data_IF_062039166133
#
_entry.id   IF_062039166133
#
_cell.length_a   1.000
_cell.length_b   1.000
_cell.length_c   1.000
_cell.angle_alpha   90.00
_cell.angle_beta   90.00
_cell.angle_gamma   90.00
#
_symmetry.space_group_name_H-M   'P 1'
#
loop_
_entity.id
_entity.type
_entity.pdbx_description
1 polymer ?
#
# COMPACT_ATOMS: atom_id res chain seq x y z
N UNK A 1 -17.18 19.36 10.88
CA UNK A 1 -17.59 19.35 9.47
C UNK A 1 -16.54 19.68 8.45
N UNK A 2 -15.97 20.48 8.38
CA UNK A 2 -15.20 21.04 7.31
C UNK A 2 -13.37 20.19 6.81
N UNK A 3 -13.58 19.24 8.61
CA UNK A 3 -12.40 18.47 7.94
C UNK A 3 -12.57 17.14 7.43
N UNK A 4 -13.60 16.71 7.45
CA UNK A 4 -14.39 15.56 6.78
C UNK A 4 -14.69 15.48 5.55
N UNK A 5 -15.15 16.84 4.87
CA UNK A 5 -15.24 17.06 3.70
C UNK A 5 -13.78 17.16 2.63
N UNK A 6 -12.56 18.23 3.08
CA UNK A 6 -11.38 17.96 2.92
C UNK A 6 -10.75 17.03 2.77
N UNK A 7 -10.81 15.70 3.75
CA UNK A 7 -10.62 14.41 3.60
C UNK A 7 -11.42 13.41 2.56
N UNK A 8 -12.60 14.20 2.08
CA UNK A 8 -13.46 13.11 1.46
C UNK A 8 -13.33 13.44 -0.09
N UNK A 9 -12.68 14.88 -0.38
CA UNK A 9 -12.19 15.11 -1.54
C UNK A 9 -10.87 14.73 -1.91
N UNK A 10 -10.06 14.72 -1.11
CA UNK A 10 -8.46 13.93 -0.73
C UNK A 10 -8.78 12.63 -0.99
N UNK A 11 -9.77 12.03 -0.36
CA UNK A 11 -9.93 10.31 -0.80
C UNK A 11 -10.91 10.18 -2.12
N UNK A 12 -11.39 10.82 -2.64
CA UNK A 12 -12.31 11.00 -3.99
C UNK A 12 -11.27 10.79 -5.10
N UNK A 13 -10.43 11.60 -5.22
CA UNK A 13 -8.74 11.56 -5.94
C UNK A 13 -8.14 10.77 -5.48
N UNK A 14 -7.50 10.29 -4.47
CA UNK A 14 -6.74 8.66 -3.94
C UNK A 14 -7.41 7.59 -4.45
N UNK A 15 -9.35 7.55 -4.47
CA UNK A 15 -9.67 6.59 -4.93
C UNK A 15 -9.76 6.37 -6.62
N UNK A 16 -9.96 7.20 -7.14
CA UNK A 16 -9.65 7.77 -8.22
C UNK A 16 -8.53 7.20 -8.99
N UNK A 17 -7.16 7.04 -8.23
CA UNK A 17 -6.18 7.04 -9.35
C UNK A 17 -6.12 5.30 -8.51
N UNK A 18 -6.05 4.97 -7.23
CA UNK A 18 -6.39 3.62 -6.83
C UNK A 18 -7.21 2.66 -6.60
N UNK A 19 -8.67 3.07 -6.57
CA UNK A 19 -9.58 2.14 -6.43
C UNK A 19 -10.57 2.07 -7.25
N UNK A 20 -10.74 3.18 -8.28
CA UNK A 20 -12.42 3.04 -9.21
C UNK A 20 -11.91 2.42 -10.67
N UNK A 21 -10.36 2.53 -10.88
CA UNK A 21 -10.93 1.31 -12.38
C UNK A 21 -11.09 0.03 -11.65
N UNK A 22 -10.29 -0.90 -10.37
CA UNK A 22 -10.99 -1.83 -10.31
C UNK A 22 -11.66 -2.09 -9.64
N UNK A 23 -12.54 -1.12 -9.04
CA UNK A 23 -13.79 -1.10 -8.84
C UNK A 23 -15.07 -1.47 -9.75
N UNK A 24 -14.66 -0.84 -11.04
CA UNK A 24 -15.71 -0.86 -12.15
C UNK A 24 -15.38 -1.62 -12.66
N UNK A 25 -14.49 -2.43 -13.07
CA UNK A 25 -13.85 -3.58 -13.74
C UNK A 25 -14.89 -4.77 -13.00
N UNK A 26 -14.84 -4.76 -11.46
CA UNK A 26 -15.12 -6.21 -10.84
C UNK A 26 -16.58 -5.49 -10.74
N UNK A 27 -17.00 -4.55 -10.59
CA UNK A 27 -18.86 -4.45 -10.48
C UNK A 27 -19.35 -5.08 -12.56
N UNK A 28 -18.69 -4.51 -13.31
CA UNK A 28 -18.77 -4.69 -14.86
C UNK A 28 -18.63 -5.86 -15.24
N UNK A 29 -17.47 -7.29 -14.45
CA UNK A 29 -17.62 -8.35 -14.65
C UNK A 29 -18.29 -9.21 -13.32
N UNK A 30 -18.73 -8.39 -12.51
CA UNK A 30 -19.59 -9.29 -11.78
C UNK A 30 -18.76 -10.36 -10.46
N UNK A 31 -17.33 -9.77 -10.31
CA UNK A 31 -16.50 -10.81 -10.01
C UNK A 31 -15.67 -10.39 -8.81
N UNK A 32 -15.71 -11.08 -7.68
CA UNK A 32 -15.24 -10.55 -6.07
C UNK A 32 -13.68 -10.38 -6.26
N UNK A 33 -13.65 -8.95 -5.52
CA UNK A 33 -12.29 -8.71 -5.29
C UNK A 33 -11.69 -10.22 -4.43
N UNK A 34 -12.23 -11.11 -3.96
CA UNK A 34 -11.40 -12.38 -3.24
C UNK A 34 -10.47 -12.90 -4.45
N UNK A 35 -11.25 -13.16 -5.61
CA UNK A 35 -10.22 -13.87 -6.60
C UNK A 35 -8.62 -13.48 -6.60
N UNK A 36 -8.16 -11.86 -6.09
CA UNK A 36 -6.71 -11.83 -5.78
C UNK A 36 -6.05 -12.05 -4.51
N UNK A 37 -6.81 -12.60 -3.69
CA UNK A 37 -6.33 -13.66 -2.60
C UNK A 37 -6.57 -12.94 -1.49
N UNK A 38 -7.76 -12.08 -1.26
CA UNK A 38 -8.41 -11.79 0.13
C UNK A 38 -9.27 -13.29 0.35
N UNK A 39 -8.53 -13.45 1.18
CA UNK A 39 -8.85 -15.47 1.29
C UNK A 39 -8.44 -15.33 2.97
N UNK A 40 -8.49 -16.78 3.84
CA UNK A 40 -8.51 -17.32 5.28
C UNK A 40 -7.46 -17.99 5.20
N UNK A 41 -6.95 -18.70 4.25
CA UNK A 41 -5.60 -19.16 3.81
C UNK A 41 -4.45 -18.43 3.66
N UNK A 42 -3.12 -19.07 4.98
CA UNK A 42 -1.72 -18.15 5.25
C UNK A 42 -2.21 -17.26 5.70
N UNK A 43 -3.06 -16.36 6.16
CA UNK A 43 -3.42 -15.26 6.37
C UNK A 43 -2.48 -14.60 7.27
N UNK A 44 -2.20 -15.40 8.56
CA UNK A 44 -1.19 -14.39 9.20
C UNK A 44 0.10 -14.89 8.96
N UNK A 45 0.90 -15.93 7.79
CA UNK A 45 1.66 -16.23 7.30
C UNK A 45 2.02 -14.87 6.17
N UNK A 46 1.41 -14.28 5.78
CA UNK A 46 0.96 -13.42 4.78
C UNK A 46 1.32 -11.97 5.78
N UNK A 47 0.67 -11.60 6.79
CA UNK A 47 0.72 -10.27 7.48
C UNK A 47 2.05 -10.47 7.95
N UNK A 48 2.80 -11.59 8.80
CA UNK A 48 4.32 -11.98 9.03
C UNK A 48 5.13 -11.53 8.03
N UNK A 49 5.27 -12.36 6.83
CA UNK A 49 6.01 -11.94 5.82
C UNK A 49 6.33 -10.80 4.96
N UNK A 50 4.89 -10.13 4.76
CA UNK A 50 4.38 -8.75 4.02
C UNK A 50 5.01 -7.52 5.20
N UNK A 51 4.88 -7.43 6.49
CA UNK A 51 5.92 -6.90 7.32
C UNK A 51 7.21 -6.99 7.70
N UNK A 52 7.79 -8.35 7.40
CA UNK A 52 9.65 -8.44 7.29
C UNK A 52 10.09 -7.50 6.39
N UNK A 53 9.09 -7.06 5.42
CA UNK A 53 9.87 -6.73 3.89
C UNK A 53 9.84 -5.12 4.37
N UNK A 54 9.10 -4.58 5.77
CA UNK A 54 9.29 -3.41 5.80
C UNK A 54 10.70 -3.11 6.98
N UNK A 55 11.41 -4.22 7.69
CA UNK A 55 12.82 -3.94 7.82
C UNK A 55 13.43 -2.76 7.14
N UNK A 56 14.12 -3.15 6.07
CA UNK A 56 14.73 -1.92 5.58
C UNK A 56 14.06 -0.88 5.55
N UNK A 57 13.01 -0.60 5.32
CA UNK A 57 12.52 0.99 5.77
C UNK A 57 12.39 1.85 6.95
N UNK A 58 12.35 0.77 7.98
CA UNK A 58 12.39 1.18 9.61
C UNK A 58 13.68 1.36 9.48
N UNK A 59 15.03 0.60 9.54
CA UNK A 59 16.33 1.02 9.50
C UNK A 59 16.80 2.02 8.83
N UNK A 60 16.04 2.48 7.49
CA UNK A 60 16.45 3.79 6.67
C UNK A 60 16.05 4.77 7.66
N UNK A 61 14.56 4.56 8.01
CA UNK A 61 14.07 5.95 8.60
C UNK A 61 14.67 6.41 10.07
N UNK A 62 14.97 4.89 10.60
CA UNK A 62 16.01 5.63 11.89
C UNK A 62 17.53 6.02 11.92
N UNK A 63 18.16 5.85 10.35
CA UNK A 63 19.11 5.83 10.28
C UNK A 63 18.99 7.67 9.72
N UNK A 64 18.37 8.43 9.02
CA UNK A 64 17.81 9.61 8.84
C UNK A 64 17.28 10.28 9.95
N UNK A 65 16.49 9.56 10.91
CA UNK A 65 15.59 10.93 11.81
C UNK A 65 16.02 10.86 12.92
N UNK A 66 17.00 9.35 13.32
CA UNK A 66 17.20 9.09 14.73
C UNK A 66 16.47 8.56 15.37
N UNK A 67 15.50 8.33 15.41
CA UNK A 67 14.18 7.96 15.95
C UNK A 67 13.11 7.19 14.71
N UNK A 68 12.54 6.29 16.04
CA UNK A 68 11.38 5.27 14.61
C UNK A 68 10.13 6.00 15.36
N UNK A 69 9.31 6.73 14.74
CA UNK A 69 7.80 7.35 15.38
C UNK A 69 6.84 6.86 14.54
N UNK A 70 6.34 6.04 14.93
CA UNK A 70 5.61 5.82 14.55
C UNK A 70 3.58 5.88 14.59
N UNK A 71 3.15 6.25 13.12
CA UNK A 71 1.51 7.05 13.26
C UNK A 71 1.39 6.39 11.99
N UNK A 72 0.19 5.42 11.59
CA UNK A 72 -0.37 5.06 10.54
C UNK A 72 -0.70 6.70 9.95
N UNK A 73 -0.36 6.54 8.65
CA UNK A 73 -0.83 7.42 7.45
C UNK A 73 -0.77 9.25 8.24
N UNK A 74 0.15 9.00 8.97
CA UNK A 74 0.97 10.55 9.24
C UNK A 74 1.04 11.53 8.42
N UNK A 75 1.91 10.90 7.34
CA UNK A 75 2.03 11.87 6.35
C UNK A 75 0.49 12.49 5.21
N UNK A 76 -0.42 11.88 5.29
CA UNK A 76 -1.80 12.21 5.09
C UNK A 76 -1.57 13.78 5.53
N UNK A 77 -2.20 14.52 5.08
CA UNK A 77 -2.76 15.73 4.99
C UNK A 77 -3.28 16.62 6.63
N UNK A 78 -4.34 15.58 6.76
CA UNK A 78 -5.71 15.62 7.37
C UNK A 78 -5.59 14.62 8.49
N UNK A 79 -4.35 13.64 9.17
CA UNK A 79 -4.13 12.64 9.76
C UNK A 79 -4.44 13.49 11.20
N UNK A 80 -3.23 14.56 11.36
CA UNK A 80 -3.46 15.34 13.03
C UNK A 80 -4.97 16.06 13.06
N UNK A 81 -5.21 16.62 12.16
CA UNK A 81 -6.52 17.03 12.63
C UNK A 81 -7.48 16.26 12.91
N UNK A 82 -7.93 14.97 12.28
CA UNK A 82 -8.77 14.32 12.35
C UNK A 82 -8.53 13.68 13.74
N UNK A 83 -7.39 13.12 14.41
CA UNK A 83 -6.96 12.23 15.56
C UNK A 83 -7.43 13.31 16.88
N UNK A 84 -7.64 14.86 16.60
CA UNK A 84 -7.61 15.89 17.58
C UNK A 84 -8.91 15.96 17.52
N UNK A 85 -9.93 15.79 16.79
CA UNK A 85 -11.87 16.01 16.00
C UNK A 85 -12.60 15.56 17.22
N UNK A 86 -12.05 14.64 18.11
CA UNK A 86 -12.87 14.35 18.76
C UNK A 86 -13.64 13.10 18.37
N UNK A 87 -14.78 12.45 19.06
CA UNK A 87 -15.66 11.06 18.49
C UNK A 87 -17.26 11.99 18.17
N UNK A 88 -17.74 11.67 17.15
CA UNK A 88 -17.18 10.99 16.21
C UNK A 88 -16.71 10.85 15.14
N UNK A 89 -15.89 12.04 14.96
CA UNK A 89 -15.10 13.01 13.25
C UNK A 89 -13.86 11.89 13.50
N UNK A 90 -13.08 11.78 14.43
CA UNK A 90 -11.92 10.60 14.20
C UNK A 90 -12.27 9.34 13.74
N UNK A 91 -12.94 9.01 14.26
CA UNK A 91 -13.06 7.35 14.22
C UNK A 91 -13.67 7.27 12.27
N UNK A 92 -14.47 8.07 12.23
CA UNK A 92 -14.94 8.02 10.75
C UNK A 92 -13.92 8.76 9.57
N UNK A 93 -13.07 9.70 10.35
CA UNK A 93 -11.84 9.94 9.31
C UNK A 93 -10.57 8.86 8.92
N UNK A 94 -10.78 8.33 10.21
CA UNK A 94 -9.42 7.28 10.52
C UNK A 94 -9.91 5.91 9.39
N UNK A 95 -11.56 5.55 9.17
CA UNK A 95 -12.01 4.60 8.52
C UNK A 95 -11.76 4.94 7.08
N UNK A 96 -12.42 6.06 6.76
CA UNK A 96 -12.44 6.74 5.19
C UNK A 96 -10.82 6.59 4.75
N UNK A 97 -9.82 6.86 5.80
CA UNK A 97 -8.50 6.83 5.64
C UNK A 97 -7.89 5.40 5.26
N UNK A 98 -8.27 4.69 6.03
CA UNK A 98 -7.85 3.13 6.26
C UNK A 98 -8.37 2.46 5.39
N UNK A 99 -9.35 2.69 4.62
CA UNK A 99 -10.49 2.50 3.22
C UNK A 99 -9.56 2.75 2.09
N UNK A 100 -9.38 4.00 1.76
CA UNK A 100 -8.91 4.65 0.46
C UNK A 100 -7.16 4.52 0.72
N UNK A 101 -6.61 4.87 1.50
CA UNK A 101 -5.19 4.65 1.59
C UNK A 101 -4.57 3.26 1.64
N UNK A 102 -4.70 2.63 2.99
CA UNK A 102 -4.42 1.41 3.19
C UNK A 102 -5.49 0.57 2.46
N UNK A 103 -6.72 -0.10 2.22
CA UNK A 103 -7.27 -0.75 1.20
C UNK A 103 -7.15 -0.85 -0.16
N UNK A 104 -7.46 0.23 -0.70
CA UNK A 104 -7.66 0.41 -2.14
C UNK A 104 -5.74 0.53 -2.91
N UNK A 105 -5.29 1.03 -2.18
CA UNK A 105 -3.63 1.32 -2.46
C UNK A 105 -2.93 0.23 -2.93
N UNK A 106 -3.11 -0.65 -1.26
CA UNK A 106 -2.24 -1.82 -0.99
C UNK A 106 -2.73 -2.78 -2.18
N UNK A 107 -4.51 -2.98 -1.77
CA UNK A 107 -4.81 -3.82 -2.94
C UNK A 107 -5.20 -3.55 -4.52
N UNK A 108 -4.60 -2.29 -5.16
CA UNK A 108 -4.17 -2.43 -6.62
C UNK A 108 -3.44 -2.81 -6.77
N UNK A 109 -2.15 -2.32 -6.16
CA UNK A 109 -0.69 -2.95 -6.58
C UNK A 109 -0.76 -4.70 -6.84
N UNK A 110 -2.03 -5.08 -5.67
CA UNK A 110 -2.16 -6.10 -6.05
C UNK A 110 -2.52 -7.11 -7.17
N UNK A 111 -3.93 -6.10 -7.54
CA UNK A 111 -4.53 -6.58 -8.90
C UNK A 111 -3.79 -6.42 -10.11
N UNK A 112 -3.05 -5.44 -10.56
CA UNK A 112 -1.59 -4.90 -11.27
C UNK A 112 -0.76 -5.69 -11.40
N UNK A 113 -0.29 -6.03 -10.60
CA UNK A 113 0.83 -7.41 -10.15
C UNK A 113 -0.17 -8.53 -11.26
N UNK A 114 -0.94 -8.68 -10.62
CA UNK A 114 -1.82 -10.12 -11.24
C UNK A 114 -1.98 -10.09 -12.51
N UNK A 115 -2.82 -9.11 -12.71
CA UNK A 115 -2.92 -8.72 -14.10
C UNK A 115 -1.48 -8.53 -15.50
N UNK A 116 -0.43 -7.95 -14.77
CA UNK A 116 0.95 -7.64 -15.52
C UNK A 116 1.51 -9.54 -15.74
N UNK A 117 1.07 -10.37 -14.43
CA UNK A 117 1.97 -11.27 -14.61
C UNK A 117 0.98 -12.21 -14.97
N UNK A 118 0.12 -12.48 -15.38
CA UNK A 118 -0.89 -12.71 -16.48
C UNK A 118 -0.66 -12.80 -17.64
N UNK A 119 -0.42 -11.71 -18.13
CA UNK A 119 -0.07 -10.73 -19.57
C UNK A 119 1.95 -11.53 -19.60
N UNK A 120 2.39 -11.56 -19.21
CA UNK A 120 3.78 -11.16 -19.10
C UNK A 120 4.26 -12.76 -18.24
N UNK A 121 4.14 -13.81 -18.00
CA UNK A 121 4.30 -15.13 -17.16
C UNK A 121 6.00 -15.01 -17.71
N UNK A 122 6.35 -15.41 -16.08
CA UNK A 122 7.89 -15.70 -15.83
C UNK A 122 7.98 -17.25 -15.11
N UNK A 123 9.44 -17.88 -15.88
CA UNK A 123 9.81 -19.01 -15.36
C UNK A 123 10.31 -18.88 -13.80
N UNK A 124 11.01 -17.74 -13.74
CA UNK A 124 11.94 -17.09 -12.62
C UNK A 124 10.53 -17.04 -11.62
N UNK A 125 10.57 -17.66 -10.46
CA UNK A 125 9.94 -16.82 -9.48
C UNK A 125 10.41 -15.48 -9.13
N UNK A 126 11.64 -14.92 -9.17
CA UNK A 126 11.95 -13.85 -8.75
C UNK A 126 11.86 -12.56 -9.43
N UNK A 127 12.03 -13.57 -11.00
CA UNK A 127 11.57 -12.37 -11.92
C UNK A 127 10.28 -11.95 -12.24
N UNK A 128 9.46 -11.43 -11.36
CA UNK A 128 8.19 -11.40 -11.13
C UNK A 128 7.86 -9.49 -11.74
N UNK A 129 7.15 -10.11 -12.62
CA UNK A 129 6.91 -9.30 -13.64
C UNK A 129 5.96 -7.65 -12.99
N UNK A 130 4.67 -8.44 -12.89
CA UNK A 130 3.90 -7.70 -12.02
C UNK A 130 4.61 -6.50 -10.70
N UNK A 131 5.73 -7.47 -9.89
CA UNK A 131 5.95 -7.25 -8.45
C UNK A 131 7.14 -6.03 -8.82
N UNK A 132 7.75 -5.92 -9.75
CA UNK A 132 8.65 -5.37 -10.24
C UNK A 132 8.25 -3.60 -11.03
N UNK A 133 6.80 -3.94 -11.49
CA UNK A 133 6.46 -2.83 -12.25
C UNK A 133 5.70 -1.81 -11.43
N UNK A 134 5.27 -2.94 -10.43
CA UNK A 134 4.31 -2.20 -9.05
C UNK A 134 5.17 -1.56 -8.48
N UNK A 135 6.76 -2.20 -7.93
CA UNK A 135 7.87 -1.42 -7.26
C UNK A 135 8.13 -0.07 -8.14
N UNK A 136 8.68 -0.16 -9.21
CA UNK A 136 9.08 1.32 -10.53
C UNK A 136 7.89 1.74 -10.43
N UNK A 137 6.34 1.42 -10.16
CA UNK A 137 5.41 2.57 -10.48
C UNK A 137 5.45 3.35 -9.15
N UNK A 138 5.65 2.71 -7.95
CA UNK A 138 5.15 3.05 -6.51
C UNK A 138 6.42 4.54 -6.20
N UNK A 139 7.80 4.28 -6.52
CA UNK A 139 8.45 5.13 -6.31
C UNK A 139 8.30 6.29 -7.80
N UNK A 140 7.66 6.35 -9.01
CA UNK A 140 7.68 7.45 -9.76
C UNK A 140 6.59 8.34 -8.86
N UNK A 141 5.14 7.60 -8.69
CA UNK A 141 4.02 8.14 -8.31
C UNK A 141 4.08 8.81 -6.73
N UNK A 142 4.96 8.05 -5.79
CA UNK A 142 5.72 9.25 -4.57
C UNK A 142 6.71 9.74 -4.99
N UNK A 143 7.28 10.47 -5.86
CA UNK A 143 7.87 10.97 -6.47
C UNK A 143 9.60 10.78 -5.38
N UNK A 144 9.76 9.82 -5.27
CA UNK A 144 11.21 9.20 -4.45
C UNK A 144 12.23 9.21 -5.05
N UNK A 145 12.74 10.08 -6.12
CA UNK A 145 13.44 9.98 -7.29
C UNK A 145 14.85 11.03 -6.61
N UNK A 146 15.79 10.49 -6.73
CA UNK A 146 16.98 11.44 -6.40
C UNK A 146 18.36 10.77 -6.65
N UNK A 147 19.69 11.19 -6.74
CA UNK A 147 20.83 10.31 -6.97
C UNK A 147 21.73 10.45 -5.71
N UNK A 148 21.46 11.31 -4.46
CA UNK A 148 22.13 10.83 -3.58
C UNK A 148 22.28 9.78 -3.03
N UNK A 149 23.14 9.41 -1.76
CA UNK A 149 23.05 7.90 -1.06
C UNK A 149 21.58 8.04 -0.15
N UNK A 150 21.24 8.99 -0.06
CA UNK A 150 19.94 8.92 1.00
C UNK A 150 19.11 8.81 -0.26
N UNK A 151 18.66 9.11 -0.81
CA UNK A 151 17.36 9.05 -1.44
C UNK A 151 17.42 7.95 -2.89
N UNK A 152 18.52 7.04 -2.79
CA UNK A 152 19.11 6.17 -3.21
C UNK A 152 18.56 4.70 -2.92
N UNK A 153 18.91 4.93 -1.02
CA UNK A 153 18.18 3.92 -0.02
C UNK A 153 17.41 4.29 0.28
N UNK A 154 16.47 5.11 0.01
CA UNK A 154 15.27 5.15 0.01
C UNK A 154 14.15 4.63 -0.76
N UNK A 155 14.52 4.95 -2.01
CA UNK A 155 14.20 4.37 -2.89
C UNK A 155 13.95 2.70 -2.84
N UNK A 156 15.69 1.92 -2.66
CA UNK A 156 15.48 0.61 -2.37
C UNK A 156 14.94 0.19 -1.50
N UNK A 157 14.51 0.83 -0.19
CA UNK A 157 14.06 0.46 0.77
C UNK A 157 11.93 0.11 0.37
N UNK A 158 12.10 1.41 -0.55
CA UNK A 158 10.20 1.27 -0.72
C UNK A 158 10.47 0.52 -2.10
N UNK A 159 11.29 0.06 -2.60
CA UNK A 159 11.55 -0.96 -3.33
C UNK A 159 11.34 -2.59 -3.24
N UNK A 160 12.15 -2.62 -1.89
CA UNK A 160 12.05 -3.56 -1.36
C UNK A 160 10.78 -3.93 -0.60
N UNK A 161 10.05 -3.25 0.01
CA UNK A 161 8.64 -3.28 0.43
C UNK A 161 7.38 -3.52 -0.33
N UNK A 162 7.57 -2.98 -1.74
CA UNK A 162 6.12 -3.02 -2.74
C UNK A 162 6.52 -4.66 -2.98
N UNK A 163 7.51 -4.78 -4.34
CA UNK A 163 8.22 -6.48 -4.44
C UNK A 163 8.41 -6.87 -3.71
N UNK A 164 8.31 -7.18 -2.52
CA UNK A 164 8.28 -8.01 -1.17
C UNK A 164 7.20 -8.67 -0.92
N UNK A 165 6.29 -7.57 -0.82
CA UNK A 165 5.01 -7.73 -0.30
C UNK A 165 4.11 -8.58 -1.44
N UNK A 166 4.33 -8.25 -2.58
CA UNK A 166 3.87 -9.18 -4.02
C UNK A 166 4.34 -10.22 -3.96
N UNK A 167 5.87 -10.51 -4.18
CA UNK A 167 6.38 -11.88 -3.71
C UNK A 167 5.45 -13.02 -2.68
N UNK A 168 5.25 -12.49 -1.57
CA UNK A 168 4.64 -13.08 -0.01
C UNK A 168 3.46 -12.97 -0.96
N UNK A 169 2.82 -12.23 -1.40
CA UNK A 169 1.10 -12.97 -2.03
C UNK A 169 1.56 -13.94 -3.04
N UNK A 170 2.26 -14.10 -4.20
CA UNK A 170 2.68 -14.77 -4.84
C UNK A 170 2.70 -16.15 -4.57
N UNK A 171 3.81 -16.37 -2.97
CA UNK A 171 3.90 -17.52 -2.39
C UNK A 171 3.12 -17.62 -1.21
N UNK A 172 2.38 -16.94 -0.73
CA UNK A 172 0.76 -17.66 0.31
C UNK A 172 -0.13 -17.66 0.11
N UNK A 173 0.05 -16.83 -1.69
CA UNK A 173 -2.09 -16.98 -2.06
C UNK A 173 -2.98 -15.72 -1.42
N UNK A 174 -2.15 -15.02 -0.70
CA UNK A 174 -3.17 -14.00 0.16
C UNK A 174 -2.50 -12.89 0.31
N UNK A 175 -3.53 -11.94 -0.09
CA UNK A 175 -2.93 -10.54 -0.23
C UNK A 175 -3.46 -10.04 0.85
N UNK A 176 -4.36 -10.39 1.65
CA UNK A 176 -4.56 -9.48 3.37
C UNK A 176 -3.03 -8.67 3.87
N UNK A 177 -1.59 -9.80 3.54
CA UNK A 177 -0.53 -8.99 4.38
C UNK A 177 0.04 -7.78 3.34
N UNK A 178 -0.25 -7.29 1.99
CA UNK A 178 -0.17 -6.32 1.26
C UNK A 178 -1.31 -5.30 1.94
N UNK A 179 -2.06 -5.30 2.21
CA UNK A 179 -3.63 -4.54 2.64
C UNK A 179 -2.70 -3.63 4.02
N UNK A 180 -2.85 -4.80 5.08
CA UNK A 180 -2.44 -4.68 6.55
C UNK A 180 -0.96 -3.68 6.81
N UNK A 181 0.13 -3.85 5.43
CA UNK A 181 1.40 -3.18 5.46
C UNK A 181 0.91 -1.71 5.08
N UNK A 182 -0.28 -2.10 4.31
CA UNK A 182 -0.93 0.11 3.92
C UNK A 182 -1.40 1.13 4.87
N UNK A 183 -2.16 -0.87 6.01
CA UNK A 183 -2.98 -0.07 6.88
C UNK A 183 -1.91 0.14 8.05
N UNK A 184 -1.02 -0.06 8.36
CA UNK A 184 -0.12 -0.13 9.72
C UNK A 184 0.87 0.48 9.55
N UNK A 185 1.52 -0.24 8.15
CA UNK A 185 3.06 0.66 8.51
C UNK A 185 2.92 1.87 7.06
N UNK A 186 2.20 1.57 6.05
CA UNK A 186 3.13 2.61 5.26
C UNK A 186 2.20 3.94 5.30
N UNK A 187 3.02 4.54 6.01
CA UNK A 187 2.95 6.32 6.24
C UNK A 187 3.01 7.26 4.82
N UNK A 188 1.95 6.88 4.05
CA UNK A 188 1.64 7.39 2.89
C UNK A 188 2.63 8.53 2.15
N UNK A 189 3.81 7.66 1.66
CA UNK A 189 4.91 8.92 1.76
C UNK A 189 3.93 10.14 0.44
#
# INVERSE_FOLDING_TARGET
MYILLRLLLAASFQFGVAGLGITIIRLLRKEKFSIHGLNRENLIKSIVLCSLCFIPNIIYTYYIDGAIIYLPFRKILTTSEIILSGFPVNVIGILITSLIWGFFEGFNYVVISDKINERYPSKNIWLNWGAISCGVLCILVHGVIGVTVNDILEMVSIFIIIYGMLMVKNITKNAWGCVFIFIMFWNAY
#
